data_IF_597099755378
#
_entry.id   IF_597099755378
#
_cell.length_a   1.000
_cell.length_b   1.000
_cell.length_c   1.000
_cell.angle_alpha   90.00
_cell.angle_beta   90.00
_cell.angle_gamma   90.00
#
_symmetry.space_group_name_H-M   'P 1'
#
loop_
_entity.id
_entity.type
_entity.pdbx_description
1 polymer ?
#
# COMPACT_ATOMS: atom_id res chain seq x y z
N UNK A 1 -19.85 -11.15 7.88
CA UNK A 1 -18.24 -11.01 7.02
C UNK A 1 -18.06 -12.23 7.50
N UNK A 2 -17.85 -13.23 6.41
CA UNK A 2 -17.10 -14.27 6.00
C UNK A 2 -15.82 -14.08 6.04
N UNK A 3 -14.75 -14.84 6.71
CA UNK A 3 -13.31 -14.68 6.97
C UNK A 3 -12.99 -15.22 5.52
N UNK A 4 -12.20 -15.36 4.69
CA UNK A 4 -12.21 -16.12 3.36
C UNK A 4 -10.70 -16.61 3.72
N UNK A 5 -10.47 -18.37 3.69
CA UNK A 5 -9.04 -18.66 4.39
C UNK A 5 -8.44 -18.56 2.96
N UNK A 6 -7.23 -17.88 3.21
CA UNK A 6 -6.35 -17.30 2.36
C UNK A 6 -6.25 -15.75 2.25
N UNK A 7 -7.72 -14.99 1.90
CA UNK A 7 -7.90 -13.70 1.50
C UNK A 7 -9.05 -13.99 -0.20
N UNK A 8 -8.55 -12.46 -0.35
CA UNK A 8 -8.89 -12.19 -1.98
C UNK A 8 -7.67 -12.22 -2.88
N UNK A 9 -6.63 -12.64 -2.69
CA UNK A 9 -5.59 -12.34 -2.94
C UNK A 9 -5.51 -13.82 -3.84
N UNK A 10 -4.51 -13.70 -5.20
CA UNK A 10 -4.01 -14.92 -5.96
C UNK A 10 -2.48 -15.33 -5.51
N UNK A 11 -2.16 -16.40 -4.14
CA UNK A 11 -0.72 -16.75 -4.17
C UNK A 11 -0.22 -17.25 -5.29
N UNK A 12 -0.92 -17.73 -6.22
CA UNK A 12 -0.18 -18.43 -7.40
C UNK A 12 0.63 -17.95 -8.04
N UNK A 13 0.64 -16.05 -8.03
CA UNK A 13 1.66 -15.67 -9.41
C UNK A 13 1.88 -14.40 -7.76
N UNK A 14 3.12 -14.15 -8.47
CA UNK A 14 4.09 -12.70 -7.52
C UNK A 14 4.29 -11.87 -8.53
N UNK A 15 3.67 -10.75 -7.92
CA UNK A 15 4.24 -9.42 -8.81
C UNK A 15 5.34 -8.45 -8.22
N UNK A 16 6.50 -8.12 -8.80
CA UNK A 16 7.16 -7.41 -8.15
C UNK A 16 7.07 -6.09 -8.26
N UNK A 17 7.06 -4.88 -7.30
CA UNK A 17 7.10 -3.56 -7.45
C UNK A 17 8.17 -2.92 -6.37
N UNK A 18 8.34 -1.24 -6.41
CA UNK A 18 9.21 -0.51 -6.01
C UNK A 18 8.78 0.19 -5.01
N UNK A 19 8.70 0.69 -3.82
CA UNK A 19 8.32 1.41 -2.61
C UNK A 19 9.68 2.10 -2.23
N UNK A 20 9.79 3.71 -1.81
CA UNK A 20 10.47 4.28 -1.64
C UNK A 20 12.50 3.53 -2.44
N UNK A 21 12.03 3.45 -3.34
CA UNK A 21 13.47 2.65 -3.86
C UNK A 21 13.85 1.44 -3.02
N UNK A 22 12.91 0.72 -2.72
CA UNK A 22 13.09 -0.92 -2.10
C UNK A 22 11.81 -1.27 -3.53
N UNK A 23 12.63 -2.77 -3.21
CA UNK A 23 11.90 -3.77 -4.02
C UNK A 23 11.18 -4.73 -3.18
N UNK A 24 9.80 -4.96 -3.11
CA UNK A 24 9.04 -5.57 -2.87
C UNK A 24 7.72 -6.33 -3.63
N UNK A 25 7.46 -7.56 -3.22
CA UNK A 25 6.99 -8.72 -3.49
C UNK A 25 5.10 -8.26 -3.18
N UNK A 26 4.47 -8.54 -3.77
CA UNK A 26 3.03 -8.40 -3.82
C UNK A 26 2.24 -9.75 -4.76
N UNK A 27 0.87 -9.66 -4.23
CA UNK A 27 0.30 -10.74 -5.15
C UNK A 27 -0.88 -9.97 -6.45
N UNK A 28 -1.41 -10.77 -7.47
CA UNK A 28 -2.72 -9.95 -8.02
C UNK A 28 -4.39 -10.36 -6.60
N UNK A 29 -4.37 -8.97 -6.44
CA UNK A 29 -5.59 -8.66 -5.24
C UNK A 29 -5.78 -7.61 -4.57
N UNK A 30 -3.89 -8.30 -4.37
CA UNK A 30 -3.69 -6.62 -3.38
C UNK A 30 -4.02 -5.23 -3.81
N UNK A 31 -3.76 -4.47 -2.44
CA UNK A 31 -3.71 -3.16 -2.98
C UNK A 31 -2.18 -2.74 -2.51
N UNK A 32 -1.53 -1.73 -2.56
CA UNK A 32 -0.41 -1.32 -2.35
C UNK A 32 0.04 -1.50 -0.52
N UNK A 33 -1.44 -0.91 -0.10
CA UNK A 33 -1.34 -1.02 1.45
C UNK A 33 -1.65 -2.63 2.36
N UNK A 34 -2.33 -3.15 1.41
CA UNK A 34 -2.09 -4.85 1.91
C UNK A 34 -0.55 -5.58 1.45
N UNK A 35 -0.61 -4.86 0.83
CA UNK A 35 1.53 -5.60 -0.15
C UNK A 35 2.63 -5.07 0.84
N UNK A 36 2.08 -3.88 1.53
CA UNK A 36 3.16 -3.24 2.55
C UNK A 36 3.13 -3.48 3.29
N UNK A 37 1.93 -3.93 4.20
CA UNK A 37 2.01 -4.16 5.67
C UNK A 37 2.10 -5.95 5.42
N UNK A 38 1.77 -6.65 4.06
CA UNK A 38 2.72 -8.41 4.09
C UNK A 38 4.25 -7.78 4.32
N UNK A 39 4.94 -7.07 3.60
CA UNK A 39 6.50 -7.06 3.61
C UNK A 39 6.78 -6.67 4.82
N UNK A 40 6.01 -6.36 6.06
CA UNK A 40 6.24 -5.62 7.18
C UNK A 40 6.66 -3.93 7.24
N UNK A 41 6.22 -3.49 6.54
CA UNK A 41 5.91 -2.04 5.93
C UNK A 41 5.05 -1.43 7.19
N UNK A 42 5.60 -0.80 8.28
CA UNK A 42 4.51 -0.08 9.37
C UNK A 42 4.42 1.31 9.29
N UNK A 43 5.39 1.72 8.35
CA UNK A 43 5.98 3.33 8.22
C UNK A 43 5.52 4.04 6.77
N UNK A 44 5.00 4.17 6.56
CA UNK A 44 4.21 4.92 5.04
C UNK A 44 4.59 6.25 4.43
N UNK A 45 4.27 6.98 6.03
CA UNK A 45 4.58 8.48 5.92
C UNK A 45 5.45 9.16 7.19
N UNK A 46 5.26 10.24 6.89
CA UNK A 46 5.08 11.44 8.51
C UNK A 46 3.71 12.11 7.90
N UNK A 47 2.83 12.43 9.54
CA UNK A 47 2.19 13.89 9.29
C UNK A 47 2.80 15.25 8.87
N UNK A 48 1.97 15.66 8.28
CA UNK A 48 2.29 16.98 7.48
C UNK A 48 2.73 18.05 8.46
N UNK A 49 2.16 18.11 9.88
CA UNK A 49 2.37 19.42 10.43
C UNK A 49 3.60 18.33 11.39
N UNK A 50 3.26 17.78 12.11
CA UNK A 50 3.95 17.07 13.57
C UNK A 50 5.23 16.65 12.94
N UNK A 51 5.42 16.07 11.96
CA UNK A 51 5.94 14.87 11.27
C UNK A 51 6.38 13.64 12.21
N UNK A 52 4.93 13.37 12.69
CA UNK A 52 4.47 11.60 13.53
C UNK A 52 4.98 10.34 12.87
N UNK A 53 5.47 9.57 13.05
CA UNK A 53 5.41 8.62 12.08
C UNK A 53 4.03 7.96 12.17
N UNK A 54 3.62 7.91 10.81
CA UNK A 54 2.21 7.15 9.79
C UNK A 54 2.60 6.20 9.41
N UNK A 55 1.35 5.68 9.79
CA UNK A 55 0.87 3.96 8.97
C UNK A 55 -0.26 3.49 8.32
N UNK A 56 -0.68 2.81 7.61
CA UNK A 56 -2.18 2.68 7.32
C UNK A 56 -2.88 2.96 8.27
N UNK A 57 -3.89 2.84 8.53
CA UNK A 57 -4.99 3.09 9.22
C UNK A 57 -6.03 2.21 9.01
N UNK A 58 -6.52 2.19 7.84
CA UNK A 58 -8.05 1.69 7.19
C UNK A 58 -7.34 1.32 6.07
N UNK A 59 -8.93 0.89 5.14
CA UNK A 59 -8.80 -0.34 4.51
C UNK A 59 -9.58 0.13 3.09
N UNK A 60 -9.71 1.23 2.83
CA UNK A 60 -10.60 1.71 1.80
C UNK A 60 -10.48 3.28 1.61
N UNK A 61 -11.27 3.98 0.51
CA UNK A 61 -11.78 5.45 0.97
C UNK A 61 -11.05 6.38 1.30
N UNK A 62 -11.65 6.05 3.00
CA UNK A 62 -11.40 6.34 4.10
C UNK A 62 -10.03 6.87 4.55
N UNK A 63 -8.68 6.48 3.90
CA UNK A 63 -8.00 6.12 4.49
C UNK A 63 -7.27 7.82 4.78
N UNK A 64 -6.26 8.24 5.68
CA UNK A 64 -5.70 10.04 5.62
C UNK A 64 -4.53 9.48 5.81
N UNK A 65 -3.56 8.55 5.84
CA UNK A 65 -2.32 8.49 6.22
C UNK A 65 -1.41 7.94 4.80
N UNK A 66 -1.77 6.96 4.53
CA UNK A 66 -1.48 6.01 3.52
C UNK A 66 -1.66 7.01 1.97
N UNK A 67 -1.01 8.08 2.08
CA UNK A 67 -1.69 8.95 0.70
C UNK A 67 0.40 8.79 0.25
N UNK A 68 0.55 8.33 -1.09
CA UNK A 68 1.79 7.82 -2.19
C UNK A 68 1.82 8.64 -3.11
N UNK A 69 2.46 8.82 -4.12
CA UNK A 69 2.82 9.01 -5.23
C UNK A 69 3.17 7.48 -6.32
N UNK A 70 1.98 6.93 -6.96
CA UNK A 70 2.22 6.00 -8.10
C UNK A 70 2.55 6.37 -9.37
N UNK A 71 3.40 5.03 -10.11
CA UNK A 71 4.04 5.40 -11.57
C UNK A 71 5.39 6.15 -11.80
N UNK A 72 5.68 6.33 -12.92
CA UNK A 72 6.83 7.31 -12.80
C UNK A 72 6.86 7.38 -14.51
N UNK A 73 7.60 9.28 -14.56
CA UNK A 73 7.05 9.70 -15.68
C UNK A 73 5.55 10.55 -16.21
N UNK A 74 5.57 10.31 -17.52
CA UNK A 74 4.10 11.12 -17.98
C UNK A 74 3.05 10.55 -17.31
N UNK A 75 3.09 9.47 -16.39
CA UNK A 75 2.30 8.28 -16.01
C UNK A 75 1.79 8.63 -14.36
N UNK A 76 2.86 9.49 -13.50
CA UNK A 76 2.98 10.19 -12.19
C UNK A 76 1.46 10.46 -12.02
N UNK A 77 0.91 9.60 -10.96
CA UNK A 77 -0.15 9.79 -10.25
C UNK A 77 0.08 10.17 -8.64
N UNK A 78 -0.19 11.94 -8.58
CA UNK A 78 0.20 11.91 -7.01
C UNK A 78 -1.40 12.17 -6.46
N UNK A 79 -0.96 11.70 -4.72
CA UNK A 79 -2.00 11.98 -3.76
C UNK A 79 -2.94 10.86 -3.90
N UNK A 80 -2.49 9.67 -4.10
CA UNK A 80 -3.55 8.49 -4.48
C UNK A 80 -3.05 7.54 -3.00
N UNK A 81 -4.11 6.96 -2.36
CA UNK A 81 -4.57 6.27 -1.45
C UNK A 81 -3.74 4.79 -1.39
N UNK A 82 -3.00 4.82 -0.92
CA UNK A 82 -2.59 3.12 -0.83
C UNK A 82 -3.51 1.97 -0.98
N UNK A 83 -5.26 2.14 -0.11
CA UNK A 83 -6.00 1.52 0.00
C UNK A 83 -6.27 1.26 -1.53
N UNK A 84 -6.22 2.10 -2.33
CA UNK A 84 -7.42 2.14 -3.10
C UNK A 84 -6.83 1.38 -4.37
#
# INVERSE_FOLDING_TARGET
MTRLAGGLIDRSRTLNFSFDGKRYQGHPGDTLASALLANGVRLVGRSFKYHRPRGVLSAGSEEPNAIVELRSGARQEPNTRATV
#
